data_IF_683533939642
#
_entry.id   IF_683533939642
#
_cell.length_a   1.000
_cell.length_b   1.000
_cell.length_c   1.000
_cell.angle_alpha   90.00
_cell.angle_beta   90.00
_cell.angle_gamma   90.00
#
_symmetry.space_group_name_H-M   'P 1'
#
loop_
_entity.id
_entity.type
_entity.pdbx_description
1 polymer ?
#
# COMPACT_ATOMS: atom_id res chain seq x y z
N UNK A 1 20.08 -15.77 -13.85
CA UNK A 1 18.79 -16.02 -13.36
C UNK A 1 17.96 -16.90 -13.79
N UNK A 2 16.99 -17.57 -12.62
CA UNK A 2 16.23 -18.52 -13.22
C UNK A 2 15.09 -17.88 -14.46
N UNK A 3 13.97 -18.86 -15.01
CA UNK A 3 13.11 -18.20 -15.84
C UNK A 3 11.83 -17.52 -15.16
N UNK A 4 11.81 -18.45 -14.12
CA UNK A 4 10.79 -18.08 -12.66
C UNK A 4 10.80 -16.08 -12.34
N UNK A 5 12.65 -15.85 -12.28
CA UNK A 5 13.13 -14.71 -11.77
C UNK A 5 12.50 -13.65 -13.08
N UNK A 6 13.31 -14.24 -14.10
CA UNK A 6 12.67 -13.25 -15.50
C UNK A 6 11.17 -12.80 -15.33
N UNK A 7 10.57 -13.57 -15.12
CA UNK A 7 9.09 -13.57 -15.75
C UNK A 7 8.85 -12.38 -14.43
N UNK A 8 8.50 -12.89 -13.30
CA UNK A 8 8.77 -12.24 -11.92
C UNK A 8 9.51 -10.38 -12.21
N UNK A 9 10.30 -10.33 -12.98
CA UNK A 9 11.03 -8.77 -13.01
C UNK A 9 10.11 -8.53 -14.31
N UNK A 10 9.77 -9.15 -15.41
CA UNK A 10 8.57 -8.71 -16.18
C UNK A 10 7.65 -7.97 -15.46
N UNK A 11 6.70 -8.65 -15.26
CA UNK A 11 5.43 -8.54 -14.23
C UNK A 11 5.52 -7.53 -13.18
N UNK A 12 6.45 -7.37 -12.02
CA UNK A 12 7.01 -5.91 -11.77
C UNK A 12 7.42 -4.13 -12.57
N UNK A 13 8.23 -4.54 -13.36
CA UNK A 13 7.99 -3.67 -14.71
C UNK A 13 6.98 -2.87 -15.32
N UNK A 14 5.65 -4.06 -15.54
CA UNK A 14 4.78 -3.68 -16.20
C UNK A 14 3.61 -2.72 -14.69
N UNK A 15 3.56 -3.32 -13.79
CA UNK A 15 3.05 -2.43 -12.75
C UNK A 15 3.58 -1.46 -12.15
N UNK A 16 5.11 -0.88 -12.72
CA UNK A 16 5.89 0.03 -11.64
C UNK A 16 5.11 1.28 -11.69
N UNK A 17 4.45 1.59 -13.31
CA UNK A 17 4.00 3.07 -13.28
C UNK A 17 3.00 3.29 -12.55
N UNK A 18 2.18 2.36 -12.36
CA UNK A 18 0.75 2.39 -11.21
C UNK A 18 1.25 2.66 -10.00
N UNK A 19 2.28 1.92 -9.52
CA UNK A 19 2.45 1.93 -8.47
C UNK A 19 3.11 3.26 -7.74
N UNK A 20 3.95 4.25 -8.82
CA UNK A 20 4.68 5.44 -8.45
C UNK A 20 3.59 6.40 -8.86
N UNK A 21 2.45 6.29 -9.66
CA UNK A 21 1.57 6.96 -9.53
C UNK A 21 0.51 6.97 -8.32
N UNK A 22 0.19 5.90 -7.18
CA UNK A 22 -0.25 5.61 -6.43
C UNK A 22 0.38 6.08 -5.19
N UNK A 23 2.21 6.41 -5.05
CA UNK A 23 3.05 6.69 -4.20
C UNK A 23 2.61 8.20 -4.55
N UNK A 24 2.81 8.63 -5.64
CA UNK A 24 2.59 10.19 -5.40
C UNK A 24 1.48 10.71 -5.63
N UNK A 25 0.24 9.97 -5.53
CA UNK A 25 -1.09 10.57 -5.17
C UNK A 25 -1.12 10.53 -3.63
N UNK A 26 -0.27 9.63 -2.80
CA UNK A 26 -0.22 9.64 -1.80
C UNK A 26 0.44 10.68 -0.85
N UNK A 27 1.33 10.91 -1.13
CA UNK A 27 2.21 11.88 -0.72
C UNK A 27 1.82 13.92 -1.04
N UNK A 28 0.80 13.58 -2.48
CA UNK A 28 -0.30 14.56 -2.32
C UNK A 28 -1.02 14.87 -1.34
N UNK A 29 -1.69 13.69 -0.64
CA UNK A 29 -2.71 13.84 0.34
C UNK A 29 -1.83 13.20 1.34
N UNK A 30 -1.14 13.96 2.11
CA UNK A 30 -0.56 13.12 3.36
C UNK A 30 -1.90 13.63 4.82
N UNK A 31 -2.05 12.54 5.52
CA UNK A 31 -2.93 12.75 6.69
C UNK A 31 -2.38 11.95 7.90
N UNK A 32 -2.60 12.74 8.98
CA UNK A 32 -1.44 12.29 10.16
C UNK A 32 -2.32 11.09 10.76
N UNK A 33 -1.77 10.68 11.61
CA UNK A 33 -2.08 9.35 12.10
C UNK A 33 -3.42 9.44 13.36
N UNK A 34 -4.14 8.58 12.75
CA UNK A 34 -6.03 8.30 13.33
C UNK A 34 -6.48 9.21 12.58
N UNK A 35 -6.16 9.93 11.26
CA UNK A 35 -6.55 10.88 10.59
C UNK A 35 -7.00 10.49 9.67
N UNK A 36 -6.58 9.30 9.31
CA UNK A 36 -6.19 8.68 7.67
C UNK A 36 -7.30 8.00 6.67
N UNK A 37 -8.49 8.91 6.56
CA UNK A 37 -10.01 8.51 5.74
C UNK A 37 -9.47 8.57 4.64
N UNK A 38 -8.62 9.74 3.89
CA UNK A 38 -8.96 9.37 2.38
C UNK A 38 -7.90 8.52 2.00
N UNK A 39 -6.57 8.87 2.65
CA UNK A 39 -5.94 7.85 2.68
C UNK A 39 -6.43 6.10 2.53
N UNK A 40 -7.11 5.48 3.69
CA UNK A 40 -7.75 4.04 3.95
C UNK A 40 -8.64 4.06 3.00
N UNK A 41 -9.57 5.01 2.50
CA UNK A 41 -10.59 5.09 1.31
C UNK A 41 -9.44 4.35 -0.15
N UNK A 42 -8.68 5.32 -0.64
CA UNK A 42 -7.46 4.86 -1.56
C UNK A 42 -7.44 3.53 -1.20
N UNK A 43 -6.88 3.08 -0.29
CA UNK A 43 -6.24 2.06 -0.27
C UNK A 43 -7.27 0.73 -0.48
N UNK A 44 -8.49 1.08 0.03
CA UNK A 44 -9.56 0.42 0.27
C UNK A 44 -9.95 0.00 -1.43
N UNK A 45 -9.97 1.15 -2.03
CA UNK A 45 -10.50 1.01 -3.53
C UNK A 45 -9.54 0.32 -4.42
N UNK A 46 -7.84 0.98 -4.32
CA UNK A 46 -6.93 -0.49 -5.24
C UNK A 46 -6.79 -1.63 -4.77
N UNK A 47 -7.31 -2.09 -3.98
CA UNK A 47 -7.61 -3.16 -3.09
C UNK A 47 -8.61 -4.46 -4.03
N UNK A 48 -10.06 -3.41 -3.73
CA UNK A 48 -11.11 -3.65 -4.54
C UNK A 48 -10.44 -3.71 -5.85
N UNK A 49 -9.83 -2.60 -6.57
CA UNK A 49 -9.39 -2.97 -8.26
C UNK A 49 -8.64 -4.16 -8.55
N UNK A 50 -7.86 -4.82 -7.62
CA UNK A 50 -6.98 -6.07 -7.79
C UNK A 50 -7.70 -7.35 -7.55
N UNK A 51 -8.98 -7.36 -7.22
CA UNK A 51 -9.89 -8.02 -6.96
C UNK A 51 -9.65 -9.09 -5.47
N UNK A 52 -9.01 -8.46 -4.67
CA UNK A 52 -8.49 -8.68 -3.27
C UNK A 52 -9.91 -9.42 -2.52
N UNK A 53 -9.93 -10.34 -1.90
CA UNK A 53 -11.03 -10.99 -0.76
C UNK A 53 -10.83 -10.28 0.29
N UNK A 54 -11.74 -10.34 1.57
CA UNK A 54 -11.83 -10.40 2.57
C UNK A 54 -11.57 -8.84 3.30
N UNK A 55 -12.04 -8.16 2.34
CA UNK A 55 -11.07 -6.63 3.08
C UNK A 55 -12.02 -6.02 4.28
N UNK A 56 -10.80 -6.04 5.06
CA UNK A 56 -11.74 -5.21 6.08
C UNK A 56 -11.07 -4.03 6.55
N UNK A 57 -11.91 -2.82 6.81
CA UNK A 57 -11.51 -1.52 7.25
C UNK A 57 -12.16 -0.78 8.79
N UNK A 58 -11.21 -0.09 9.00
CA UNK A 58 -11.50 0.88 10.27
C UNK A 58 -11.19 0.02 11.81
N UNK A 59 -9.77 -0.81 10.75
CA UNK A 59 -9.23 -1.67 11.82
C UNK A 59 -8.13 -0.41 12.89
N UNK A 60 -7.97 -0.88 14.28
CA UNK A 60 -7.38 0.21 14.85
C UNK A 60 -8.13 1.82 14.53
N UNK A 61 -8.91 2.00 13.65
CA UNK A 61 -9.51 2.89 13.80
C UNK A 61 -9.60 3.70 12.06
N UNK A 62 -8.60 3.92 11.59
CA UNK A 62 -8.18 4.02 10.06
C UNK A 62 -7.97 3.17 9.52
N UNK A 63 -7.18 1.56 10.09
CA UNK A 63 -6.55 0.91 9.45
C UNK A 63 -7.36 -0.38 8.40
N UNK A 64 -6.99 -0.92 7.11
CA UNK A 64 -7.10 -1.39 5.96
C UNK A 64 -6.68 -2.87 6.10
N UNK A 65 -7.20 -4.05 6.37
CA UNK A 65 -6.55 -5.39 6.18
C UNK A 65 -7.21 -6.21 5.09
N UNK A 66 -6.65 -6.90 3.98
CA UNK A 66 -7.02 -7.93 3.53
C UNK A 66 -6.17 -9.14 3.37
N UNK A 67 -7.12 -10.46 3.01
CA UNK A 67 -6.42 -11.64 2.80
C UNK A 67 -6.22 -11.91 1.35
N UNK A 68 -4.88 -12.42 0.96
CA UNK A 68 -4.97 -12.73 -0.32
C UNK A 68 -4.33 -14.38 0.01
N UNK A 69 -5.20 -15.50 -0.68
CA UNK A 69 -4.87 -16.74 -0.34
C UNK A 69 -3.97 -17.08 -1.46
N UNK A 70 -3.37 -18.09 -1.30
CA UNK A 70 -2.36 -19.05 -2.29
C UNK A 70 -3.49 -20.05 -2.55
N UNK A 71 -2.97 -20.06 -3.81
CA UNK A 71 -3.56 -21.23 -4.65
C UNK A 71 -3.23 -23.11 -4.70
N UNK A 72 -1.68 -22.78 -4.21
CA UNK A 72 -1.04 -23.86 -3.83
C UNK A 72 -1.93 -24.92 -2.89
N UNK A 73 -2.08 -26.25 -3.17
CA UNK A 73 -2.76 -26.80 -2.45
C UNK A 73 -1.34 -27.48 -0.88
N UNK A 74 -2.04 -26.99 0.07
CA UNK A 74 -1.07 -27.47 1.22
C UNK A 74 -1.56 -29.19 1.89
N UNK A 75 -0.26 -29.34 1.82
CA UNK A 75 -0.23 -31.14 2.59
C UNK A 75 -1.08 -30.85 4.00
N UNK A 76 -1.88 -32.26 3.87
CA UNK A 76 -2.42 -32.69 4.86
C UNK A 76 -2.17 -32.43 6.19
N UNK A 77 -1.02 -32.63 6.20
CA UNK A 77 0.30 -32.72 7.80
C UNK A 77 0.84 -31.64 8.08
N UNK A 78 0.50 -31.05 7.36
CA UNK A 78 1.43 -29.08 7.19
C UNK A 78 0.36 -28.51 7.72
N UNK A 79 0.82 -27.19 8.62
CA UNK A 79 -0.76 -26.24 9.31
C UNK A 79 -0.62 -24.95 8.08
N UNK A 80 0.05 -25.52 7.02
CA UNK A 80 0.38 -23.87 5.90
C UNK A 80 0.96 -22.80 6.49
N UNK A 81 1.11 -21.98 5.70
CA UNK A 81 2.46 -20.78 6.22
C UNK A 81 1.38 -19.25 5.57
N UNK A 82 1.40 -18.41 6.91
CA UNK A 82 0.92 -17.56 6.55
C UNK A 82 2.19 -16.05 6.46
N UNK A 83 1.95 -15.59 5.79
CA UNK A 83 3.45 -13.88 5.33
C UNK A 83 2.36 -12.93 6.16
N UNK A 84 2.35 -11.87 6.53
CA UNK A 84 1.78 -10.86 6.62
C UNK A 84 2.81 -9.66 6.46
N UNK A 85 2.36 -9.08 5.77
CA UNK A 85 3.13 -7.87 5.27
C UNK A 85 2.29 -6.59 5.83
N UNK A 86 3.17 -5.74 6.58
CA UNK A 86 2.96 -4.07 7.10
C UNK A 86 3.12 -2.78 6.07
N UNK A 87 2.00 -1.71 5.96
CA UNK A 87 2.47 -0.59 5.47
C UNK A 87 2.09 0.42 6.53
N UNK A 88 2.57 1.63 7.08
CA UNK A 88 2.32 2.33 7.73
C UNK A 88 1.34 3.43 6.59
N UNK A 89 0.31 4.04 7.18
CA UNK A 89 -0.49 4.94 6.24
C UNK A 89 -0.51 6.34 6.91
N UNK A 90 0.14 6.63 7.42
CA UNK A 90 0.16 7.98 8.30
C UNK A 90 1.71 8.94 7.82
N UNK A 91 1.06 10.32 7.39
CA UNK A 91 2.31 11.33 7.75
C UNK A 91 2.64 12.20 8.52
N UNK A 92 3.55 12.65 8.77
CA UNK A 92 4.07 13.83 10.04
C UNK A 92 3.88 14.77 9.84
N UNK A 93 3.65 15.36 10.71
CA UNK A 93 3.55 17.20 10.84
C UNK A 93 4.76 18.06 10.23
N UNK A 94 5.10 17.66 9.37
CA UNK A 94 6.61 18.46 8.95
C UNK A 94 5.86 19.11 7.59
N UNK A 95 6.94 20.50 7.38
CA UNK A 95 6.46 21.38 6.47
C UNK A 95 7.33 20.68 4.94
N UNK A 96 6.89 20.41 4.30
CA UNK A 96 7.80 19.94 2.65
C UNK A 96 8.52 21.06 2.61
N UNK A 97 9.81 20.70 2.02
CA UNK A 97 10.83 21.73 1.36
C UNK A 97 10.91 21.63 0.34
N UNK A 98 10.08 20.00 -0.46
CA UNK A 98 10.68 19.96 -1.96
C UNK A 98 9.63 20.88 -2.68
N UNK A 99 10.46 20.75 -4.03
CA UNK A 99 9.85 21.85 -5.39
C UNK A 99 9.61 20.57 -6.30
N UNK A 100 8.58 19.89 -6.24
CA UNK A 100 8.31 18.69 -7.13
C UNK A 100 6.57 18.98 -7.43
N UNK A 101 6.40 17.99 -8.16
CA UNK A 101 4.85 18.77 -8.68
C UNK A 101 4.02 17.49 -8.25
N UNK A 102 4.47 16.90 -7.53
CA UNK A 102 3.43 15.91 -6.42
C UNK A 102 4.01 15.93 -5.01
N UNK A 103 4.37 17.18 -4.39
CA UNK A 103 4.80 17.79 -3.14
C UNK A 103 3.07 18.08 -2.40
N UNK A 104 3.31 17.78 -1.31
CA UNK A 104 2.47 17.90 -0.42
C UNK A 104 1.08 19.08 -0.27
N UNK A 105 0.02 19.00 -0.69
CA UNK A 105 -1.16 19.77 -0.79
C UNK A 105 -1.76 20.16 0.32
N UNK A 106 -1.64 19.34 1.71
CA UNK A 106 -1.67 19.91 3.08
C UNK A 106 -0.73 20.70 3.74
N UNK A 107 -0.14 22.03 3.65
CA UNK A 107 0.57 22.67 4.72
C UNK A 107 1.09 21.73 5.67
N UNK A 108 2.27 21.49 6.00
CA UNK A 108 2.59 21.76 7.64
C UNK A 108 2.55 20.16 7.93
N UNK A 109 1.98 19.13 6.39
CA UNK A 109 1.85 17.71 6.75
C UNK A 109 2.63 16.84 5.35
N UNK A 110 3.34 15.92 5.50
CA UNK A 110 4.51 15.39 4.83
C UNK A 110 4.73 13.74 4.96
N UNK A 111 4.68 13.21 3.96
CA UNK A 111 5.13 11.58 3.86
C UNK A 111 6.32 11.72 4.35
N UNK A 112 7.15 12.18 5.25
CA UNK A 112 8.29 12.52 4.94
C UNK A 112 9.34 11.03 5.78
N UNK A 113 8.63 10.38 6.18
CA UNK A 113 9.76 8.92 6.74
C UNK A 113 9.96 7.98 5.91
N UNK A 114 9.49 7.69 4.65
CA UNK A 114 10.17 6.68 3.50
C UNK A 114 9.23 4.85 3.84
N UNK A 115 8.74 5.25 4.67
CA UNK A 115 7.65 3.85 4.63
C UNK A 115 6.92 3.44 3.71
#
# INVERSE_FOLDING_TARGET
>A
MSSAMVALVAEVDEILPGVVADRRWLHEHPELGFHETETAAFVLQRLESLGVEDIRTGVGGTGVTALIRGTKAIPADSPGKVLMLRADMDALPILEANETEYASKTPGVMHACGH
#
